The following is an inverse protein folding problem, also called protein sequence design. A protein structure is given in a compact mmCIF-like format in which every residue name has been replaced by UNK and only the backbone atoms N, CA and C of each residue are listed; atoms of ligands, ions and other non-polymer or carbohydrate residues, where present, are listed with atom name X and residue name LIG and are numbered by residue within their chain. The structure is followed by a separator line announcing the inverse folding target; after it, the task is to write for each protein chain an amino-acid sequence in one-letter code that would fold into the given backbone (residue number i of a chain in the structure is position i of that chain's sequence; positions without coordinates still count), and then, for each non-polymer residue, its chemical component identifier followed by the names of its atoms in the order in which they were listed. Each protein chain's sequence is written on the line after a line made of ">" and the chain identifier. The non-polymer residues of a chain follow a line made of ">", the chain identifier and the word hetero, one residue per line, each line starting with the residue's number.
data_IF_126386621912
#
_entry.id   IF_126386621912
#
_cell.length_a   1.000
_cell.length_b   1.000
_cell.length_c   1.000
_cell.angle_alpha   90.00
_cell.angle_beta   90.00
_cell.angle_gamma   90.00
#
_symmetry.space_group_name_H-M   'P 1'
#
loop_
_entity.id
_entity.type
_entity.pdbx_description
1 polymer ?
#
# COMPACT_ATOMS: atom_id res chain seq x y z
N UNK A 1 0.32 -16.88 -4.15
CA UNK A 1 0.90 -15.41 -4.40
C UNK A 1 2.27 -15.20 -4.03
N UNK A 2 2.71 -13.69 -5.03
CA UNK A 2 3.88 -13.26 -4.85
C UNK A 2 4.20 -12.05 -3.99
N UNK A 3 5.35 -12.39 -2.76
CA UNK A 3 5.26 -11.21 -1.98
C UNK A 3 6.56 -11.07 -1.96
N UNK A 4 6.76 -9.54 -2.22
CA UNK A 4 8.53 -9.11 -2.37
C UNK A 4 8.36 -7.38 -1.13
N UNK A 5 9.64 -8.05 -0.48
CA UNK A 5 10.13 -6.37 0.29
C UNK A 5 11.41 -6.81 -0.01
N UNK A 6 11.57 -4.70 0.21
CA UNK A 6 12.67 -4.27 0.03
C UNK A 6 13.43 -4.32 1.15
N UNK A 7 14.05 -4.78 1.93
CA UNK A 7 14.38 -4.82 3.01
C UNK A 7 15.76 -4.20 3.50
N UNK A 8 15.80 -3.05 4.16
CA UNK A 8 16.77 -2.04 4.97
C UNK A 8 17.68 -2.56 6.13
N UNK A 9 17.08 -3.23 6.39
CA UNK A 9 17.84 -3.73 7.65
C UNK A 9 16.60 -4.60 8.49
N UNK A 10 16.91 -5.76 9.27
CA UNK A 10 15.79 -6.64 10.41
C UNK A 10 17.05 -6.60 11.42
N UNK A 11 15.89 -7.13 12.72
CA UNK A 11 16.29 -7.21 13.86
C UNK A 11 15.63 -8.61 14.37
N UNK A 12 16.01 -8.51 15.66
CA UNK A 12 14.66 -9.48 16.49
C UNK A 12 13.83 -9.06 16.34
N UNK A 13 12.88 -7.49 16.57
CA UNK A 13 11.78 -7.36 16.83
C UNK A 13 11.20 -6.42 15.76
N UNK A 14 11.92 -6.03 14.95
CA UNK A 14 11.55 -5.77 13.40
C UNK A 14 11.93 -5.68 11.72
N UNK A 15 11.86 -5.03 11.27
CA UNK A 15 12.64 -4.70 10.41
C UNK A 15 12.45 -3.04 9.57
N UNK A 16 13.14 -2.56 8.68
CA UNK A 16 12.89 -1.56 8.09
C UNK A 16 12.78 -1.83 6.59
N UNK A 17 11.99 -1.29 5.86
CA UNK A 17 11.42 -1.68 4.46
C UNK A 17 11.55 -0.30 3.69
N UNK A 18 12.09 -0.50 1.94
CA UNK A 18 11.77 0.38 1.75
C UNK A 18 10.33 0.45 0.56
N UNK A 19 9.75 -0.84 0.41
CA UNK A 19 8.72 -1.11 0.17
C UNK A 19 8.30 -2.74 0.38
N UNK A 20 6.83 -2.97 -0.19
CA UNK A 20 6.29 -4.11 0.01
C UNK A 20 5.29 -4.07 -1.53
N UNK A 21 5.40 -5.17 -2.00
CA UNK A 21 5.09 -5.42 -2.96
C UNK A 21 4.22 -7.16 -3.00
N UNK A 22 2.91 -7.18 -3.48
CA UNK A 22 2.48 -8.11 -3.32
C UNK A 22 1.51 -8.67 -4.73
N UNK A 23 1.31 -9.69 -5.39
CA UNK A 23 1.33 -9.99 -6.85
C UNK A 23 0.17 -11.50 -6.24
N UNK A 24 -1.62 -11.50 -7.20
CA UNK A 24 -1.70 -12.22 -7.55
C UNK A 24 -1.22 -13.07 -8.72
N UNK A 25 -0.99 -14.05 -8.74
CA UNK A 25 -0.58 -14.68 -9.65
C UNK A 25 -1.81 -15.22 -10.76
N UNK A 26 -1.67 -15.58 -12.00
CA UNK A 26 -2.67 -15.24 -13.15
C UNK A 26 -4.11 -14.84 -12.85
N UNK A 27 -4.11 -13.69 -11.69
CA UNK A 27 -5.03 -12.91 -11.90
C UNK A 27 -5.55 -12.29 -12.92
N UNK A 28 -6.12 -12.23 -13.98
CA UNK A 28 -6.68 -11.02 -15.11
C UNK A 28 -7.92 -10.62 -14.76
N UNK A 29 -8.19 -9.11 -14.72
CA UNK A 29 -9.40 -8.69 -14.69
C UNK A 29 -9.75 -8.14 -16.05
N UNK A 30 -10.76 -8.62 -16.27
CA UNK A 30 -11.22 -7.90 -18.29
C UNK A 30 -11.25 -6.21 -17.96
N UNK A 31 -10.36 -5.52 -18.46
CA UNK A 31 -10.50 -4.54 -18.86
C UNK A 31 -11.68 -3.50 -18.57
N UNK A 32 -12.76 -3.91 -19.11
CA UNK A 32 -14.24 -3.10 -18.37
C UNK A 32 -14.22 -3.06 -16.86
N UNK A 33 -13.61 -4.11 -16.96
CA UNK A 33 -13.87 -4.86 -15.22
C UNK A 33 -13.26 -4.07 -14.20
N UNK A 34 -11.53 -3.36 -14.55
CA UNK A 34 -10.38 -3.06 -14.15
C UNK A 34 -10.79 -1.70 -12.72
N UNK A 35 -11.71 -0.73 -13.30
CA UNK A 35 -12.29 -0.13 -12.72
C UNK A 35 -13.01 -0.02 -11.40
N UNK A 36 -14.04 -1.40 -11.77
CA UNK A 36 -14.82 -1.46 -10.83
C UNK A 36 -14.02 -2.68 -9.33
N UNK A 37 -13.29 -3.14 -10.18
CA UNK A 37 -12.45 -4.17 -9.22
C UNK A 37 -11.54 -2.86 -8.37
N UNK A 38 -10.73 -2.17 -8.95
CA UNK A 38 -9.61 -1.32 -8.06
C UNK A 38 -10.60 -0.34 -7.07
N UNK A 39 -11.86 -0.20 -7.56
CA UNK A 39 -12.41 0.86 -6.19
C UNK A 39 -12.91 -0.17 -5.19
N UNK A 40 -13.45 -1.12 -5.83
CA UNK A 40 -13.64 -2.25 -4.15
C UNK A 40 -12.69 -2.62 -3.67
N UNK A 41 -11.34 -2.96 -4.29
CA UNK A 41 -9.70 -2.78 -3.70
C UNK A 41 -9.94 -1.98 -2.58
N UNK A 42 -9.73 -0.71 -3.02
CA UNK A 42 -9.69 0.32 -2.76
C UNK A 42 -10.08 0.14 -1.16
N UNK A 43 -11.47 0.66 -1.62
CA UNK A 43 -12.69 0.42 -0.71
C UNK A 43 -12.35 -0.42 1.13
N UNK A 44 -12.22 -2.06 0.24
CA UNK A 44 -12.04 -2.88 1.67
C UNK A 44 -10.62 -2.90 2.14
N UNK A 45 -9.27 -2.02 1.48
CA UNK A 45 -8.02 -1.69 2.00
C UNK A 45 -8.02 -0.39 3.04
N UNK A 46 -8.83 0.71 2.10
CA UNK A 46 -9.30 1.58 3.89
C UNK A 46 -10.07 1.06 4.57
N UNK A 47 -11.31 0.16 4.66
CA UNK A 47 -11.54 -0.44 5.67
C UNK A 47 -10.76 -1.33 6.80
N UNK A 48 -10.06 -2.24 5.91
CA UNK A 48 -9.03 -3.19 6.44
C UNK A 48 -7.58 -3.28 5.91
N UNK A 49 -6.70 -2.58 6.62
CA UNK A 49 -5.33 -2.59 7.04
C UNK A 49 -5.17 -2.01 8.32
N UNK A 50 -4.91 -3.72 8.80
CA UNK A 50 -4.05 -3.79 10.21
C UNK A 50 -2.66 -3.50 10.35
N UNK A 51 -2.17 -3.93 9.47
CA UNK A 51 -0.40 -3.75 9.78
C UNK A 51 -0.17 -2.36 8.97
N UNK A 52 -0.78 -0.85 8.96
CA UNK A 52 -0.26 0.24 8.86
C UNK A 52 -0.59 0.71 10.53
N UNK A 53 0.22 1.81 10.82
CA UNK A 53 0.08 2.66 11.97
C UNK A 53 -0.99 4.04 11.98
N UNK A 54 -1.16 4.21 10.49
CA UNK A 54 -2.03 5.20 10.08
C UNK A 54 -3.11 4.37 9.21
N UNK A 55 -4.46 4.67 9.44
CA UNK A 55 -5.51 4.38 8.70
C UNK A 55 -5.18 5.13 7.43
N UNK A 56 -6.01 4.39 6.09
CA UNK A 56 -5.95 4.66 4.97
C UNK A 56 -7.18 5.33 4.30
N UNK A 57 -7.47 6.28 3.84
CA UNK A 57 -8.09 7.28 2.94
C UNK A 57 -8.04 6.44 1.19
N UNK A 58 -8.72 6.50 0.23
CA UNK A 58 -8.80 6.57 -1.09
C UNK A 58 -8.25 7.92 -1.83
N UNK A 59 -7.41 8.04 -2.17
CA UNK A 59 -6.67 9.01 -2.39
C UNK A 59 -7.37 9.64 -3.98
N UNK A 60 -7.16 8.51 -4.80
CA UNK A 60 -7.44 8.61 -6.40
C UNK A 60 -7.75 6.91 -6.86
N UNK A 61 -8.42 7.35 -8.02
CA UNK A 61 -9.08 5.75 -8.75
C UNK A 61 -8.74 6.17 -10.37
N UNK A 62 -8.36 5.63 -11.13
CA UNK A 62 -7.96 6.27 -12.72
C UNK A 62 -8.60 4.53 -13.30
N UNK A 63 -9.76 4.44 -13.90
CA UNK A 63 -9.62 2.87 -14.52
C UNK A 63 -8.99 3.32 -16.00
N UNK A 64 -8.76 4.27 -16.84
CA UNK A 64 -8.10 4.24 -17.94
C UNK A 64 -6.75 3.84 -17.85
N UNK A 65 -5.91 4.42 -16.51
CA UNK A 65 -4.59 3.81 -16.48
C UNK A 65 -4.34 2.69 -15.72
N UNK A 66 -5.48 2.17 -15.17
CA UNK A 66 -6.06 0.95 -14.20
C UNK A 66 -5.39 1.14 -13.08
N UNK A 67 -4.87 1.88 -12.24
CA UNK A 67 -4.59 2.61 -11.40
C UNK A 67 -5.05 2.91 -10.04
N UNK A 68 -5.37 2.50 -8.72
CA UNK A 68 -5.81 3.12 -7.47
C UNK A 68 -4.86 3.70 -6.53
N UNK A 69 -4.78 4.66 -5.87
CA UNK A 69 -4.14 5.35 -5.05
C UNK A 69 -4.90 5.25 -3.50
N UNK A 70 -3.74 4.63 -2.51
CA UNK A 70 -4.25 4.95 -1.49
C UNK A 70 -2.93 5.71 -0.33
N UNK A 71 -4.05 6.78 0.41
CA UNK A 71 -3.00 7.61 1.26
C UNK A 71 -3.56 7.52 2.71
N UNK A 72 -2.28 7.47 4.07
CA UNK A 72 -2.66 8.02 5.11
C UNK A 72 -3.87 9.06 5.13
N UNK A 73 -4.38 8.82 6.07
CA UNK A 73 -5.40 9.73 6.60
C UNK A 73 -4.76 10.73 7.31
N UNK A 74 -4.68 12.31 6.69
CA UNK A 74 -4.43 13.37 7.12
C UNK A 74 -4.28 13.77 8.85
N UNK A 75 -5.56 13.49 9.45
CA UNK A 75 -5.89 13.12 10.66
C UNK A 75 -4.59 12.21 11.45
N UNK A 76 -4.27 11.10 11.00
CA UNK A 76 -3.39 10.21 11.39
C UNK A 76 -1.87 10.08 11.02
N UNK A 77 -1.78 11.31 10.39
CA UNK A 77 -0.55 11.45 9.91
C UNK A 77 0.32 12.22 11.00
N UNK A 78 1.56 11.53 11.33
CA UNK A 78 2.32 12.23 12.55
C UNK A 78 3.38 13.14 11.69
N UNK A 79 3.52 14.39 11.75
CA UNK A 79 4.22 15.09 11.15
C UNK A 79 3.89 15.02 9.61
N UNK A 80 4.86 14.78 8.70
CA UNK A 80 4.54 15.27 7.04
C UNK A 80 5.15 13.49 6.82
N UNK A 81 4.68 12.60 7.47
CA UNK A 81 4.87 11.76 7.15
C UNK A 81 3.81 10.75 6.63
N UNK A 82 3.60 9.54 5.90
CA UNK A 82 2.32 9.05 5.32
C UNK A 82 2.82 7.48 4.61
N UNK A 83 2.05 6.79 4.49
CA UNK A 83 2.11 5.84 3.44
C UNK A 83 1.15 5.53 2.13
N UNK A 84 1.59 5.00 1.12
CA UNK A 84 0.79 5.24 -0.05
C UNK A 84 0.55 4.17 -0.25
N UNK A 85 -0.46 3.57 -0.52
CA UNK A 85 -0.57 1.73 -1.58
C UNK A 85 -1.19 2.13 -2.95
N UNK A 86 -0.29 1.59 -3.71
CA UNK A 86 -0.77 1.98 -5.03
C UNK A 86 -1.54 0.43 -5.54
N UNK A 87 -2.30 -0.02 -6.23
CA UNK A 87 -3.29 -0.91 -6.73
C UNK A 87 -3.14 -0.97 -8.20
N UNK A 88 -2.79 -1.90 -8.83
CA UNK A 88 -2.63 -1.90 -10.43
C UNK A 88 -3.41 -3.00 -10.98
N UNK A 89 -3.99 -2.59 -11.53
CA UNK A 89 -4.67 -3.57 -12.61
C UNK A 89 -5.57 -4.74 -12.39
N UNK A 90 -6.07 -4.35 -10.51
CA UNK A 90 -6.75 -5.19 -10.05
C UNK A 90 -5.74 -6.65 -9.44
N UNK A 91 -4.73 -6.91 -9.83
CA UNK A 91 -3.99 -7.90 -9.27
C UNK A 91 -2.93 -7.55 -8.34
N UNK A 92 -1.97 -6.37 -8.06
CA UNK A 92 -0.85 -6.31 -7.84
C UNK A 92 -1.13 -4.56 -6.41
N UNK A 93 -0.78 -4.97 -5.49
CA UNK A 93 -0.68 -3.86 -4.53
C UNK A 93 0.72 -3.78 -4.18
N UNK A 94 1.25 -2.38 -3.87
CA UNK A 94 2.45 -2.01 -3.42
C UNK A 94 2.25 -0.97 -2.46
N UNK A 95 3.29 -1.04 -1.69
CA UNK A 95 2.98 -0.05 -0.19
C UNK A 95 4.25 0.36 -0.07
N UNK A 96 5.11 1.83 -0.27
CA UNK A 96 6.14 2.84 0.10
C UNK A 96 5.21 4.14 1.21
N UNK A 97 6.23 4.29 2.10
CA UNK A 97 6.04 5.95 3.49
C UNK A 97 7.23 7.05 2.39
N UNK A 98 6.37 7.85 2.98
CA UNK A 98 6.76 9.30 2.50
C UNK A 98 7.29 10.05 3.23
N UNK A 99 7.70 11.64 3.35
CA UNK A 99 7.68 12.48 3.96
C UNK A 99 7.79 13.29 3.29
N UNK A 100 6.48 14.33 3.19
CA UNK A 100 6.65 15.49 2.60
C UNK A 100 7.76 16.52 3.34
N UNK A 101 8.64 17.40 2.29
CA UNK A 101 9.36 18.00 2.29
C UNK A 101 9.19 19.67 2.44
N UNK A 102 8.47 20.51 2.48
CA UNK A 102 8.11 21.71 2.33
C UNK A 102 9.10 22.88 1.60
N UNK A 103 10.36 22.63 2.01
CA UNK A 103 11.75 23.40 1.70
C UNK A 103 11.75 23.37 0.24
N UNK A 104 11.89 21.71 -0.17
CA UNK A 104 11.95 21.23 -1.31
C UNK A 104 10.72 21.01 -2.50
N UNK A 105 9.44 21.27 -1.57
CA UNK A 105 8.31 21.55 -2.09
C UNK A 105 8.05 19.95 -3.10
N UNK A 106 8.65 18.58 -2.27
CA UNK A 106 8.43 17.03 -3.24
C UNK A 106 8.76 16.22 -1.69
N UNK A 107 7.98 15.12 -2.03
CA UNK A 107 8.14 13.91 -1.30
C UNK A 107 8.95 13.26 -1.85
N UNK A 108 9.72 12.78 -0.05
CA UNK A 108 10.78 11.23 -0.37
C UNK A 108 10.29 10.08 0.00
N UNK A 109 10.58 9.17 -0.20
CA UNK A 109 10.70 8.09 -0.10
C UNK A 109 11.60 7.57 0.82
N UNK A 110 10.84 7.23 2.36
CA UNK A 110 11.91 6.86 3.48
C UNK A 110 11.57 5.23 4.09
N UNK A 111 12.21 4.47 4.57
CA UNK A 111 12.59 3.57 5.25
C UNK A 111 11.10 3.19 6.00
N UNK A 112 9.83 2.25 5.84
CA UNK A 112 9.05 1.93 6.87
C UNK A 112 9.48 1.15 8.03
N UNK A 113 9.62 1.62 9.21
CA UNK A 113 9.81 0.61 10.36
C UNK A 113 8.19 0.45 10.53
N UNK A 114 8.70 -1.10 10.72
CA UNK A 114 7.55 -1.98 11.14
C UNK A 114 8.11 -3.35 11.90
N UNK A 115 7.31 -3.48 13.27
CA UNK A 115 7.41 -4.94 13.55
C UNK A 115 7.14 -6.09 12.35
N UNK A 116 7.57 -7.78 12.98
CA UNK A 116 7.51 -8.24 12.12
C UNK A 116 6.27 -9.33 12.06
N UNK A 117 5.17 -8.47 12.78
CA UNK A 117 3.69 -9.07 13.21
C UNK A 117 3.13 -7.94 11.84
N UNK A 118 3.43 -6.79 12.61
CA UNK A 118 2.97 -5.59 11.43
C UNK A 118 2.97 -6.18 10.01
N UNK A 119 4.32 -6.23 9.40
CA UNK A 119 4.90 -6.80 8.22
C UNK A 119 3.82 -8.17 7.52
N UNK A 120 3.80 -8.63 8.01
CA UNK A 120 2.97 -10.16 8.42
C UNK A 120 1.29 -9.70 8.06
N UNK A 121 1.21 -9.02 9.19
CA UNK A 121 -0.34 -7.91 8.61
C UNK A 121 -0.73 -7.25 7.79
N UNK A 122 0.57 -6.83 7.77
CA UNK A 122 0.52 -5.51 5.98
C UNK A 122 0.28 -6.61 4.63
N UNK A 123 1.36 -7.65 4.68
CA UNK A 123 1.48 -8.54 3.55
C UNK A 123 -0.39 -9.50 3.46
N UNK A 124 -0.62 -9.86 4.36
CA UNK A 124 -1.99 -10.48 4.49
C UNK A 124 -3.16 -9.47 3.81
N UNK A 125 -2.88 -8.50 4.81
CA UNK A 125 -4.15 -7.12 4.06
C UNK A 125 -3.91 -6.74 2.40
N UNK A 126 -2.77 -7.08 1.72
CA UNK A 126 -2.54 -6.48 0.79
C UNK A 126 -2.83 -7.92 -0.54
N UNK A 127 -2.46 -8.90 0.57
CA UNK A 127 -3.26 -10.62 -0.42
C UNK A 127 -4.57 -10.34 -0.24
N UNK A 128 -5.40 -10.26 0.81
CA UNK A 128 -6.89 -10.36 0.63
C UNK A 128 -7.65 -9.51 -0.23
N UNK A 129 -7.05 -8.09 -0.34
CA UNK A 129 -7.00 -7.11 -1.45
C UNK A 129 -7.16 -7.47 -2.76
N UNK A 130 -5.96 -8.23 -3.11
CA UNK A 130 -5.69 -8.68 -4.83
C UNK A 130 -5.84 -9.54 -4.82
N UNK A 131 -6.77 -10.51 -3.94
CA UNK A 131 -6.98 -11.78 -4.35
C UNK A 131 -8.79 -11.92 -4.78
N UNK A 132 -9.16 -10.87 -4.14
CA UNK A 132 -10.95 -10.64 -4.99
C UNK A 132 -12.15 -10.98 -3.47
#
# INVERSE_FOLDING_TARGET
>A
MKVRARVRGADRFGCAIDGLEVQAPDRRVPPEAVGDTLRRQAERLRDRNTGLPERLKVHEVDPGLGTGVLRSRPDEMRGRRYSEVRLKGGHQAEVERYEYRPRESRRHAIPHELTHEALERLADDLAETVKG
#
